data_IF_139802592822
#
_entry.id   IF_139802592822
#
_cell.length_a   1.000
_cell.length_b   1.000
_cell.length_c   1.000
_cell.angle_alpha   90.00
_cell.angle_beta   90.00
_cell.angle_gamma   90.00
#
_symmetry.space_group_name_H-M   'P 1'
#
loop_
_entity.id
_entity.type
_entity.pdbx_description
1 polymer ?
#
# COMPACT_ATOMS: atom_id res chain seq x y z
N UNK A 1 -25.55 8.39 16.47
CA UNK A 1 -25.05 7.54 14.67
C UNK A 1 -23.55 7.00 15.14
N UNK A 2 -22.77 7.70 15.55
CA UNK A 2 -21.60 7.09 15.55
C UNK A 2 -20.96 6.23 16.90
N UNK A 3 -21.84 5.76 17.89
CA UNK A 3 -22.40 5.20 19.08
C UNK A 3 -22.81 3.53 18.11
N UNK A 4 -23.57 3.69 17.82
CA UNK A 4 -24.29 2.90 17.02
C UNK A 4 -23.32 2.09 15.81
N UNK A 5 -22.94 2.80 15.35
CA UNK A 5 -21.92 2.37 13.95
C UNK A 5 -20.93 1.50 14.63
N UNK A 6 -19.93 2.07 15.41
CA UNK A 6 -19.12 1.67 16.14
C UNK A 6 -19.42 0.29 17.09
N UNK A 7 -20.83 0.15 17.61
CA UNK A 7 -20.88 -1.06 18.13
C UNK A 7 -21.00 -2.12 16.75
N UNK A 8 -21.71 -1.93 15.62
CA UNK A 8 -21.76 -2.62 14.32
C UNK A 8 -20.40 -2.69 13.92
N UNK A 9 -19.94 -2.09 14.08
CA UNK A 9 -18.44 -2.87 13.75
C UNK A 9 -17.89 -3.41 14.61
N UNK A 10 -17.90 -3.50 15.63
CA UNK A 10 -17.47 -4.13 16.73
C UNK A 10 -18.65 -5.71 16.72
N UNK A 11 -19.38 -5.38 16.75
CA UNK A 11 -20.15 -6.84 16.39
C UNK A 11 -19.82 -8.02 15.19
N UNK A 12 -19.30 -6.98 14.56
CA UNK A 12 -18.88 -7.49 12.93
C UNK A 12 -17.20 -8.31 13.17
N UNK A 13 -16.79 -7.73 13.77
CA UNK A 13 -15.54 -7.51 14.01
C UNK A 13 -15.64 -9.05 15.26
N UNK A 14 -16.50 -8.78 16.11
CA UNK A 14 -16.20 -10.65 16.85
C UNK A 14 -17.22 -11.47 16.21
N UNK A 15 -17.69 -11.63 15.64
CA UNK A 15 -18.39 -12.22 14.84
C UNK A 15 -17.68 -13.18 13.50
N UNK A 16 -16.97 -12.69 12.97
CA UNK A 16 -16.45 -12.59 11.54
C UNK A 16 -15.25 -13.87 11.26
N UNK A 17 -15.30 -14.60 12.35
CA UNK A 17 -14.47 -15.58 12.74
C UNK A 17 -15.97 -16.82 13.01
N UNK A 18 -15.79 -17.90 12.94
CA UNK A 18 -16.80 -19.30 12.75
C UNK A 18 -15.89 -19.61 14.30
N UNK A 19 -16.59 -20.11 15.06
CA UNK A 19 -16.03 -21.48 16.52
C UNK A 19 -14.85 -22.11 16.21
N UNK A 20 -14.78 -23.10 14.76
CA UNK A 20 -13.84 -23.54 13.90
C UNK A 20 -12.25 -22.49 13.46
N UNK A 21 -12.30 -21.58 13.58
CA UNK A 21 -11.86 -20.33 13.34
C UNK A 21 -12.00 -19.88 11.55
N UNK A 22 -12.83 -20.64 10.99
CA UNK A 22 -13.12 -20.31 9.34
C UNK A 22 -13.65 -18.89 9.28
N UNK A 23 -13.78 -17.95 8.23
CA UNK A 23 -14.31 -16.80 7.96
C UNK A 23 -15.60 -17.15 7.42
N UNK A 24 -16.35 -16.01 7.99
CA UNK A 24 -18.12 -15.50 7.92
C UNK A 24 -17.91 -15.40 6.49
N UNK A 25 -18.98 -15.95 5.72
CA UNK A 25 -19.17 -15.26 4.46
C UNK A 25 -19.41 -13.66 4.61
N UNK A 26 -19.28 -12.82 3.65
CA UNK A 26 -19.45 -11.36 4.22
C UNK A 26 -21.57 -11.30 4.05
N UNK A 27 -22.19 -11.83 3.43
CA UNK A 27 -23.36 -12.24 3.39
C UNK A 27 -23.96 -12.02 4.49
N UNK A 28 -23.97 -13.58 5.54
CA UNK A 28 -24.07 -13.74 6.81
C UNK A 28 -23.64 -13.30 7.89
N UNK A 29 -22.55 -12.60 7.60
CA UNK A 29 -22.17 -11.48 8.70
C UNK A 29 -22.96 -10.27 8.40
N UNK A 30 -23.15 -9.91 7.34
CA UNK A 30 -23.94 -8.53 7.03
C UNK A 30 -25.61 -8.95 7.90
N UNK A 31 -26.01 -10.18 7.49
CA UNK A 31 -27.24 -10.52 7.47
C UNK A 31 -27.23 -10.66 9.56
N UNK A 32 -26.58 -10.95 10.18
CA UNK A 32 -26.45 -11.15 11.88
C UNK A 32 -26.44 -9.47 12.41
N UNK A 33 -25.44 -8.87 11.37
CA UNK A 33 -25.38 -7.33 11.73
C UNK A 33 -26.66 -6.72 12.10
N UNK A 34 -27.06 -6.75 10.22
CA UNK A 34 -28.55 -6.00 10.16
C UNK A 34 -29.55 -6.86 11.58
N UNK A 35 -30.09 -8.10 12.04
CA UNK A 35 -30.90 -8.62 12.60
C UNK A 35 -30.38 -7.67 14.27
N UNK A 36 -29.17 -7.46 14.34
CA UNK A 36 -29.01 -7.19 15.84
C UNK A 36 -29.17 -5.66 15.96
N UNK A 37 -29.25 -4.78 14.86
CA UNK A 37 -29.44 -3.23 15.39
C UNK A 37 -30.42 -3.20 14.19
N UNK A 38 -30.73 -3.32 13.45
CA UNK A 38 -32.49 -3.31 12.60
C UNK A 38 -33.60 -2.89 13.32
N UNK A 39 -33.62 -2.77 14.97
CA UNK A 39 -34.38 -2.28 15.71
C UNK A 39 -34.20 -1.11 15.98
N UNK A 40 -33.10 -0.52 15.99
CA UNK A 40 -32.43 0.65 16.30
C UNK A 40 -32.54 1.70 14.53
N UNK A 41 -33.82 2.38 14.51
CA UNK A 41 -33.84 3.54 13.55
C UNK A 41 -32.89 4.23 12.93
N UNK A 42 -31.54 4.03 13.84
CA UNK A 42 -30.55 5.05 13.93
C UNK A 42 -29.34 4.70 12.74
N UNK A 43 -29.54 3.34 12.19
CA UNK A 43 -28.51 2.56 10.95
C UNK A 43 -29.29 2.04 9.77
N UNK A 44 -29.53 2.33 9.00
CA UNK A 44 -29.74 1.95 7.69
C UNK A 44 -28.61 0.79 6.94
N UNK A 45 -29.56 0.40 6.56
CA UNK A 45 -28.97 -0.71 5.83
C UNK A 45 -27.50 -0.81 5.32
N UNK A 46 -27.35 0.22 4.23
CA UNK A 46 -26.13 0.76 4.15
C UNK A 46 -25.08 0.90 4.87
N UNK A 47 -25.00 1.75 6.15
CA UNK A 47 -24.17 2.27 7.23
C UNK A 47 -23.86 1.05 7.53
N UNK A 48 -24.45 -0.22 8.29
CA UNK A 48 -24.89 -1.45 8.76
C UNK A 48 -24.02 -2.07 7.78
N UNK A 49 -23.99 -2.10 6.44
CA UNK A 49 -23.25 -2.51 5.28
C UNK A 49 -21.84 -2.09 5.40
N UNK A 50 -21.65 -1.11 5.21
CA UNK A 50 -20.36 -0.53 5.53
C UNK A 50 -19.14 -0.91 7.31
N UNK A 51 -20.68 -0.73 8.37
CA UNK A 51 -19.74 -1.44 9.12
C UNK A 51 -19.39 -2.57 9.59
N UNK A 52 -20.02 -4.01 8.62
CA UNK A 52 -19.69 -5.11 8.32
C UNK A 52 -18.58 -5.36 7.61
N UNK A 53 -18.49 -4.52 6.77
CA UNK A 53 -16.97 -4.35 5.97
C UNK A 53 -15.75 -4.02 6.26
N UNK A 54 -15.78 -3.06 7.56
CA UNK A 54 -14.95 -2.10 8.06
C UNK A 54 -14.44 -3.15 9.37
N UNK A 55 -15.18 -3.96 9.63
CA UNK A 55 -15.01 -5.38 10.82
C UNK A 55 -14.29 -6.61 10.08
N UNK A 56 -14.47 -6.67 8.93
CA UNK A 56 -13.73 -7.87 8.40
C UNK A 56 -12.74 -7.47 7.77
N UNK A 57 -12.38 -5.94 7.49
CA UNK A 57 -10.89 -5.38 7.45
C UNK A 57 -10.53 -5.66 8.37
N UNK A 58 -10.82 -5.01 9.48
CA UNK A 58 -9.84 -5.30 10.54
C UNK A 58 -9.20 -6.43 11.14
N UNK A 59 -10.10 -7.76 10.53
CA UNK A 59 -9.62 -8.94 11.09
C UNK A 59 -8.28 -9.44 10.15
N UNK A 60 -8.18 -8.71 8.87
CA UNK A 60 -7.53 -8.75 8.51
C UNK A 60 -6.31 -7.99 8.33
N UNK A 61 -6.32 -7.03 9.01
CA UNK A 61 -5.47 -6.13 10.17
C UNK A 61 -4.36 -7.08 11.09
N UNK A 62 -5.12 -7.50 11.89
CA UNK A 62 -4.73 -7.89 12.63
C UNK A 62 -5.13 -9.66 12.58
N UNK A 63 -4.61 -10.65 11.83
CA UNK A 63 -5.20 -12.11 11.77
C UNK A 63 -4.91 -12.97 13.09
N UNK A 64 -4.05 -12.53 13.91
CA UNK A 64 -3.59 -13.50 15.41
C UNK A 64 -3.86 -12.77 16.26
N UNK A 65 -4.09 -11.91 16.63
CA UNK A 65 -4.27 -10.65 17.53
C UNK A 65 -5.63 -10.74 17.89
N UNK A 66 -5.92 -10.09 19.24
CA UNK A 66 -7.47 -9.63 19.71
C UNK A 66 -7.23 -7.86 19.20
N UNK A 67 -8.16 -7.07 18.14
CA UNK A 67 -8.06 -5.85 18.85
C UNK A 67 -8.86 -5.21 20.00
N UNK A 68 -8.22 -4.23 20.52
CA UNK A 68 -8.83 -4.16 21.36
C UNK A 68 -9.37 -2.49 20.89
N UNK A 69 -10.63 -2.41 21.17
CA UNK A 69 -11.39 -1.23 20.96
C UNK A 69 -10.91 -0.17 21.80
N UNK A 70 -10.74 1.12 20.83
CA UNK A 70 -10.40 2.12 22.44
C UNK A 70 -8.35 1.96 22.56
N UNK A 71 -8.23 0.79 22.32
CA UNK A 71 -6.27 0.66 22.58
C UNK A 71 -6.37 0.00 23.94
N UNK A 72 -5.10 -0.41 24.13
CA UNK A 72 -4.75 -1.18 25.34
C UNK A 72 -4.55 -0.25 26.19
N UNK A 73 -3.96 0.37 26.43
CA UNK A 73 -3.58 1.87 27.19
C UNK A 73 -4.70 2.33 27.99
N UNK A 74 -5.82 2.65 26.90
CA UNK A 74 -7.12 3.09 27.58
C UNK A 74 -7.79 1.66 28.19
N UNK A 75 -7.75 0.75 27.56
CA UNK A 75 -8.25 -0.26 28.55
C UNK A 75 -7.81 -0.93 29.68
N UNK A 76 -6.11 -0.48 30.67
CA UNK A 76 -5.29 -0.75 31.31
C UNK A 76 -5.92 0.59 32.13
N UNK A 77 -6.36 1.99 31.57
CA UNK A 77 -6.38 2.75 32.49
C UNK A 77 -8.08 2.71 33.09
N UNK A 78 -8.82 2.43 32.34
CA UNK A 78 -10.01 1.59 32.95
C UNK A 78 -9.77 0.92 33.82
N UNK A 79 -9.27 -0.48 33.60
CA UNK A 79 -8.69 -1.15 34.71
C UNK A 79 -8.74 -0.85 35.97
N UNK A 80 -7.34 0.07 36.04
CA UNK A 80 -7.07 0.41 37.43
C UNK A 80 -7.79 1.64 37.66
N UNK A 81 -9.11 2.12 37.45
CA UNK A 81 -10.62 3.18 37.80
C UNK A 81 -9.08 4.56 36.78
N UNK A 82 -8.75 4.77 36.55
CA UNK A 82 -7.99 5.84 35.91
C UNK A 82 -8.42 7.02 35.01
N UNK A 83 -9.76 6.47 34.71
CA UNK A 83 -10.61 6.83 33.45
C UNK A 83 -12.04 6.31 33.67
N UNK A 84 -13.04 7.28 33.64
CA UNK A 84 -14.52 7.46 33.63
C UNK A 84 -15.29 6.12 32.69
N UNK A 85 -16.52 5.68 32.88
CA UNK A 85 -17.17 4.83 31.80
C UNK A 85 -17.34 5.46 30.65
N UNK A 86 -17.72 6.69 30.84
CA UNK A 86 -17.93 7.57 29.75
C UNK A 86 -17.05 7.67 28.88
N UNK A 87 -15.69 8.36 29.74
CA UNK A 87 -14.37 8.15 28.99
C UNK A 87 -13.59 7.03 27.66
N UNK A 88 -14.15 5.91 28.24
CA UNK A 88 -13.51 4.96 27.88
C UNK A 88 -14.64 4.09 26.79
N UNK A 89 -15.91 4.65 26.62
CA UNK A 89 -16.90 4.52 25.64
C UNK A 89 -16.56 5.58 24.88
N UNK A 90 -15.84 6.84 24.89
CA UNK A 90 -15.78 8.03 24.34
C UNK A 90 -14.89 7.00 23.40
N UNK A 91 -13.42 6.88 24.02
CA UNK A 91 -12.44 6.33 23.25
C UNK A 91 -12.71 5.18 22.51
N UNK A 92 -13.72 4.11 22.68
CA UNK A 92 -14.23 3.22 21.78
C UNK A 92 -14.80 3.59 20.32
N UNK A 93 -15.30 4.91 20.31
CA UNK A 93 -16.15 5.50 19.14
C UNK A 93 -15.36 4.86 17.87
N UNK A 94 -16.17 4.78 17.01
CA UNK A 94 -15.50 5.03 15.42
C UNK A 94 -16.09 6.06 15.00
N UNK A 95 -15.40 6.43 13.41
CA UNK A 95 -15.69 7.34 12.80
C UNK A 95 -16.73 7.00 11.94
N UNK A 96 -17.21 7.46 11.49
CA UNK A 96 -19.02 7.08 10.59
C UNK A 96 -18.58 7.28 9.55
N UNK A 97 -18.39 5.92 8.98
CA UNK A 97 -18.42 5.53 7.32
C UNK A 97 -19.37 5.39 6.49
N UNK A 98 -19.39 6.03 5.23
CA UNK A 98 -19.93 5.81 4.14
C UNK A 98 -18.87 6.04 2.96
N UNK A 99 -19.41 4.16 2.66
CA UNK A 99 -18.32 3.55 1.54
C UNK A 99 -19.31 4.68 0.04
N UNK A 100 -18.39 4.65 -0.62
CA UNK A 100 -18.80 5.41 -1.99
C UNK A 100 -19.25 4.46 -2.77
N UNK A 101 -20.90 5.40 -3.33
CA UNK A 101 -21.53 4.69 -4.42
C UNK A 101 -22.00 5.54 -5.33
N UNK A 102 -21.18 5.42 -6.55
CA UNK A 102 -21.31 6.72 -7.73
C UNK A 102 -23.28 7.02 -8.32
N UNK A 103 -23.42 5.87 -8.27
CA UNK A 103 -25.13 5.38 -8.86
C UNK A 103 -26.16 6.59 -7.71
N UNK A 104 -25.57 6.67 -6.86
CA UNK A 104 -26.19 7.74 -5.49
C UNK A 104 -25.06 9.16 -5.22
N UNK A 105 -25.11 10.14 -6.63
CA UNK A 105 -24.06 10.80 -6.74
C UNK A 105 -22.83 10.88 -5.45
N UNK A 106 -21.71 9.88 -5.91
CA UNK A 106 -20.76 9.69 -5.02
C UNK A 106 -20.72 8.93 -4.30
N UNK A 107 -21.84 9.40 -2.95
CA UNK A 107 -21.90 8.61 -2.02
C UNK A 107 -24.05 8.72 -1.64
N UNK A 108 -24.00 7.67 -0.53
CA UNK A 108 -25.87 7.78 -0.22
C UNK A 108 -25.71 8.81 0.45
N UNK A 109 -25.55 8.86 1.95
CA UNK A 109 -25.47 9.72 2.96
C UNK A 109 -24.66 11.20 3.04
N UNK A 110 -23.38 11.27 2.18
CA UNK A 110 -22.74 12.71 1.81
C UNK A 110 -23.19 13.46 0.46
N UNK A 111 -23.46 14.48 0.70
CA UNK A 111 -23.50 15.54 -0.49
C UNK A 111 -22.36 16.23 -0.29
N UNK A 112 -21.30 16.79 -1.28
CA UNK A 112 -20.59 18.04 -1.05
C UNK A 112 -21.35 19.37 -2.07
N UNK A 113 -21.72 20.27 -1.35
CA UNK A 113 -22.06 21.47 -2.22
C UNK A 113 -21.47 21.66 -3.21
N UNK A 114 -21.66 22.48 -4.60
CA UNK A 114 -20.80 22.31 -6.05
C UNK A 114 -19.69 23.37 -5.71
N UNK A 115 -19.39 24.54 -5.08
CA UNK A 115 -18.81 25.31 -4.29
C UNK A 115 -17.57 24.61 -3.05
N UNK A 116 -17.87 23.44 -2.67
CA UNK A 116 -17.32 22.61 -1.77
C UNK A 116 -17.16 23.52 -0.69
N UNK A 117 -18.05 24.55 -0.35
CA UNK A 117 -18.59 25.27 1.14
C UNK A 117 -19.26 24.16 2.00
N UNK A 118 -19.55 23.15 1.69
CA UNK A 118 -20.34 22.67 2.56
C UNK A 118 -20.64 21.44 2.31
N UNK A 119 -20.89 20.64 3.20
CA UNK A 119 -21.95 18.68 2.99
C UNK A 119 -22.51 18.46 3.65
N UNK A 120 -23.63 17.74 2.94
CA UNK A 120 -25.22 17.35 3.49
C UNK A 120 -24.97 16.16 4.03
N UNK A 121 -25.31 15.68 5.53
CA UNK A 121 -25.12 14.49 5.73
C UNK A 121 -26.56 13.94 5.48
N UNK A 122 -27.41 12.93 4.99
CA UNK A 122 -28.44 12.89 5.65
C UNK A 122 -28.88 11.38 6.33
N UNK A 123 -29.12 11.65 7.60
CA UNK A 123 -29.20 10.84 8.77
C UNK A 123 -31.07 10.64 8.49
N UNK A 124 -31.64 9.39 8.65
CA UNK A 124 -33.15 9.27 8.77
C UNK A 124 -33.86 10.30 7.98
N UNK A 125 -33.66 10.34 6.69
CA UNK A 125 -34.41 11.16 5.63
C UNK A 125 -34.60 12.90 6.17
N UNK A 126 -33.54 13.13 7.42
CA UNK A 126 -33.12 14.31 7.55
C UNK A 126 -32.11 14.54 6.99
N UNK A 127 -32.31 16.01 6.54
CA UNK A 127 -30.45 16.46 6.08
C UNK A 127 -29.96 17.34 7.01
N UNK A 128 -28.90 17.13 7.60
CA UNK A 128 -27.84 17.89 8.26
C UNK A 128 -26.67 18.50 7.85
N UNK A 129 -26.54 19.88 7.71
CA UNK A 129 -25.28 20.26 7.29
C UNK A 129 -24.60 20.98 8.02
N UNK A 130 -23.44 19.98 6.93
CA UNK A 130 -21.78 20.74 8.09
C UNK A 130 -21.10 21.34 6.86
N UNK A 131 -21.13 22.56 7.76
CA UNK A 131 -20.15 23.46 6.61
C UNK A 131 -18.70 23.36 6.95
N UNK A 132 -18.25 23.24 6.03
CA UNK A 132 -16.06 22.53 5.57
C UNK A 132 -15.51 24.22 5.63
N UNK A 133 -14.39 24.17 6.37
CA UNK A 133 -13.62 24.66 5.91
C UNK A 133 -12.98 25.23 5.02
N UNK A 134 -12.92 26.72 4.78
CA UNK A 134 -12.44 26.89 3.39
C UNK A 134 -10.80 26.74 2.97
N UNK A 135 -11.22 25.80 1.92
CA UNK A 135 -10.03 25.23 0.91
C UNK A 135 -9.53 25.58 0.23
N UNK A 136 -8.34 26.49 0.73
CA UNK A 136 -7.69 26.90 -0.76
C UNK A 136 -6.50 26.41 -1.88
N UNK A 137 -5.87 26.85 -2.53
CA UNK A 137 -4.93 25.91 -3.60
C UNK A 137 -5.37 24.70 -4.07
N UNK A 138 -4.46 23.81 -4.15
CA UNK A 138 -4.88 22.37 -5.27
C UNK A 138 -5.84 21.44 -4.41
N UNK A 139 -5.94 21.51 -3.13
CA UNK A 139 -6.92 20.67 -2.54
C UNK A 139 -8.09 21.46 -2.72
N UNK A 140 -8.16 22.21 -2.41
CA UNK A 140 -9.56 22.99 -3.00
C UNK A 140 -10.27 22.88 -4.50
N UNK A 141 -9.44 22.99 -5.14
CA UNK A 141 -8.98 23.23 -6.91
C UNK A 141 -9.60 21.65 -6.96
N UNK A 142 -9.23 20.38 -6.44
CA UNK A 142 -9.80 19.14 -6.14
C UNK A 142 -11.06 18.65 -6.06
N UNK A 143 -11.11 19.34 -4.88
CA UNK A 143 -12.71 19.27 -4.06
C UNK A 143 -13.76 19.78 -4.77
N UNK A 144 -13.74 20.87 -5.43
CA UNK A 144 -14.78 21.19 -6.22
C UNK A 144 -14.94 20.62 -7.08
N UNK A 145 -13.96 20.18 -8.04
CA UNK A 145 -13.67 18.93 -9.08
C UNK A 145 -14.46 17.62 -8.77
N UNK A 146 -14.15 16.99 -7.38
CA UNK A 146 -15.23 15.64 -6.56
C UNK A 146 -16.26 15.74 -6.50
N UNK A 147 -16.82 17.59 -6.49
CA UNK A 147 -18.08 17.52 -6.00
C UNK A 147 -18.95 17.24 -7.67
N UNK A 148 -18.53 18.10 -8.46
CA UNK A 148 -18.93 17.97 -9.87
C UNK A 148 -19.30 16.80 -10.61
N UNK A 149 -17.72 15.93 -10.24
CA UNK A 149 -17.75 14.65 -10.82
C UNK A 149 -18.92 13.40 -9.83
N UNK A 150 -19.06 13.67 -8.91
CA UNK A 150 -19.70 13.02 -7.51
C UNK A 150 -21.33 13.52 -8.28
N UNK A 151 -21.55 14.70 -8.46
CA UNK A 151 -23.27 15.30 -8.94
C UNK A 151 -22.84 14.56 -10.53
N UNK A 152 -22.67 14.68 -11.03
CA UNK A 152 -22.69 13.64 -12.44
C UNK A 152 -22.31 12.42 -12.43
N UNK A 153 -22.56 11.55 -11.01
CA UNK A 153 -22.31 10.29 -10.48
C UNK A 153 -21.29 9.18 -11.40
N UNK A 154 -20.09 10.16 -11.97
CA UNK A 154 -18.64 9.37 -12.36
C UNK A 154 -17.65 8.78 -11.18
N UNK A 155 -17.86 9.39 -10.16
CA UNK A 155 -16.99 9.08 -8.77
C UNK A 155 -17.79 8.11 -8.30
N UNK A 156 -16.69 7.36 -6.96
CA UNK A 156 -16.93 6.90 -5.57
C UNK A 156 -16.40 7.90 -5.09
N UNK A 157 -17.13 8.17 -3.60
CA UNK A 157 -16.42 8.81 -2.27
C UNK A 157 -16.77 8.10 -1.10
N UNK A 158 -15.66 7.96 -0.64
CA UNK A 158 -16.26 7.47 0.66
C UNK A 158 -15.68 8.28 1.36
N UNK A 159 -16.67 8.24 2.78
CA UNK A 159 -16.58 9.68 3.58
C UNK A 159 -16.38 9.27 4.75
N UNK A 160 -15.72 9.52 5.76
CA UNK A 160 -15.35 9.41 7.12
C UNK A 160 -15.41 10.58 8.58
N UNK A 161 -16.95 10.55 8.92
CA UNK A 161 -16.86 11.80 9.82
C UNK A 161 -16.78 11.31 11.46
N UNK A 162 -15.65 11.96 11.53
CA UNK A 162 -15.55 11.75 12.95
C UNK A 162 -16.10 12.59 14.22
N UNK A 163 -15.47 13.31 15.13
CA UNK A 163 -15.99 14.59 16.15
C UNK A 163 -15.88 15.72 15.24
N UNK A 164 -14.50 15.82 14.55
CA UNK A 164 -14.29 17.39 14.05
C UNK A 164 -13.69 17.73 12.56
N UNK A 165 -13.53 16.30 12.19
CA UNK A 165 -12.79 16.19 10.85
C UNK A 165 -13.90 15.27 9.61
N UNK A 166 -13.66 15.69 9.04
CA UNK A 166 -14.56 14.88 7.43
C UNK A 166 -13.24 14.77 6.70
N UNK A 167 -13.20 13.25 6.26
CA UNK A 167 -12.27 12.80 5.56
C UNK A 167 -13.59 12.54 4.23
N UNK A 168 -12.55 12.80 3.37
CA UNK A 168 -13.06 12.22 2.02
C UNK A 168 -12.30 11.27 1.08
N UNK A 169 -12.25 10.10 0.58
CA UNK A 169 -11.57 8.94 0.05
C UNK A 169 -11.88 9.05 -0.95
N UNK A 170 -11.24 9.37 -2.75
CA UNK A 170 -11.41 8.97 -4.00
C UNK A 170 -9.94 8.57 -4.24
N UNK A 171 -10.75 7.80 -5.80
CA UNK A 171 -9.12 7.71 -6.33
C UNK A 171 -8.85 9.08 -7.15
N UNK A 172 -7.31 8.99 -6.81
CA UNK A 172 -6.88 9.89 -7.93
C UNK A 172 -7.28 9.94 -9.50
N UNK A 173 -6.74 8.49 -9.88
CA UNK A 173 -7.12 8.48 -11.48
C UNK A 173 -8.56 8.63 -11.66
N UNK A 174 -9.33 8.53 -11.02
CA UNK A 174 -11.16 9.40 -11.52
C UNK A 174 -10.59 10.82 -11.30
N UNK A 175 -10.05 11.54 -11.56
CA UNK A 175 -10.21 12.73 -11.46
C UNK A 175 -9.21 13.40 -12.36
N UNK A 176 -9.79 13.37 -13.71
CA UNK A 176 -9.46 14.31 -15.44
C UNK A 176 -7.98 14.52 -15.19
N UNK A 177 -8.36 16.28 -14.68
CA UNK A 177 -7.70 17.06 -14.24
C UNK A 177 -6.93 17.27 -13.10
N UNK A 178 -6.55 16.04 -12.33
CA UNK A 178 -5.80 15.94 -11.36
C UNK A 178 -4.24 16.84 -11.51
N UNK A 179 -3.96 18.06 -10.81
CA UNK A 179 -2.68 18.93 -10.73
C UNK A 179 -1.56 17.94 -11.22
N UNK A 180 -1.35 16.49 -10.21
CA UNK A 180 -0.74 15.76 -10.31
C UNK A 180 -0.87 14.62 -11.67
N UNK A 181 -1.62 14.65 -12.00
CA UNK A 181 -1.48 14.06 -13.53
C UNK A 181 -1.04 14.30 -14.51
N UNK A 182 0.07 12.87 -15.00
CA UNK A 182 0.98 13.00 -16.03
C UNK A 182 0.31 13.06 -17.30
N UNK A 183 0.96 13.29 -18.14
CA UNK A 183 0.75 13.35 -19.87
C UNK A 183 0.60 12.19 -20.17
N UNK A 184 -0.04 11.12 -20.77
CA UNK A 184 0.10 9.71 -21.43
C UNK A 184 0.71 9.63 -22.22
N UNK A 185 1.17 8.15 -21.68
CA UNK A 185 3.09 7.87 -22.46
C UNK A 185 2.20 6.65 -23.37
N UNK A 186 2.84 6.56 -24.73
CA UNK A 186 1.85 5.52 -25.43
C UNK A 186 2.66 3.97 -24.98
N UNK A 187 2.14 3.30 -24.72
CA UNK A 187 2.34 2.03 -24.26
C UNK A 187 2.75 1.27 -25.28
N UNK A 188 3.94 0.68 -25.11
CA UNK A 188 4.31 -0.72 -25.85
C UNK A 188 3.48 -2.30 -25.37
N UNK A 189 3.33 -2.80 -26.51
CA UNK A 189 2.65 -4.42 -25.92
C UNK A 189 3.57 -5.32 -25.41
N UNK A 190 3.09 -5.78 -24.40
CA UNK A 190 4.08 -6.74 -23.99
C UNK A 190 4.92 -6.43 -23.19
N UNK A 191 5.26 -4.81 -22.94
CA UNK A 191 6.56 -4.18 -21.60
C UNK A 191 5.72 -4.01 -20.59
N UNK A 192 6.26 -4.77 -19.15
CA UNK A 192 5.68 -4.40 -18.26
C UNK A 192 7.22 -3.78 -17.72
N UNK A 193 6.96 -3.33 -16.18
CA UNK A 193 8.14 -3.17 -14.94
C UNK A 193 7.40 -3.91 -13.98
N UNK A 194 8.67 -4.66 -13.36
CA UNK A 194 8.67 -5.26 -11.99
C UNK A 194 9.16 -5.13 -11.14
N UNK A 195 8.93 -5.35 -10.07
CA UNK A 195 9.41 -4.52 -8.81
C UNK A 195 9.64 -5.58 -7.80
N UNK A 196 10.94 -5.59 -7.29
CA UNK A 196 11.31 -6.39 -6.27
C UNK A 196 11.49 -5.49 -4.81
N UNK A 197 10.48 -5.65 -3.91
CA UNK A 197 11.10 -5.21 -2.56
C UNK A 197 11.90 -5.25 -1.36
N UNK A 198 12.89 -5.07 -1.12
CA UNK A 198 13.69 -5.28 -0.23
C UNK A 198 13.98 -4.43 1.24
N UNK A 199 14.26 -4.50 2.17
CA UNK A 199 14.35 -3.67 3.55
C UNK A 199 15.32 -2.69 3.21
N UNK A 200 16.19 -2.88 2.16
CA UNK A 200 17.23 -1.68 1.77
C UNK A 200 17.52 -1.44 0.16
N UNK A 201 16.92 -2.11 -0.21
CA UNK A 201 16.57 -1.68 -1.56
C UNK A 201 15.61 -2.53 -2.47
N UNK A 202 15.33 -1.63 -3.77
CA UNK A 202 14.09 -1.92 -4.88
C UNK A 202 14.81 -2.45 -6.12
N UNK A 203 14.61 -3.70 -6.50
CA UNK A 203 14.65 -3.82 -7.80
C UNK A 203 14.06 -3.46 -8.73
N UNK A 204 14.20 -2.82 -9.57
CA UNK A 204 13.54 -2.61 -11.15
C UNK A 204 13.45 -3.02 -11.86
N UNK A 205 13.34 -3.36 -12.81
CA UNK A 205 13.47 -4.08 -14.33
C UNK A 205 12.42 -4.27 -15.07
N UNK A 206 12.57 -3.65 -16.60
CA UNK A 206 11.70 -3.62 -17.29
C UNK A 206 11.68 -4.89 -18.26
N UNK A 207 11.09 -5.23 -18.76
CA UNK A 207 10.70 -7.06 -19.27
C UNK A 207 9.91 -6.88 -20.94
N UNK A 208 10.36 -7.31 -21.76
CA UNK A 208 9.55 -7.55 -22.90
C UNK A 208 9.28 -8.62 -23.42
N UNK A 209 8.02 -9.24 -23.88
CA UNK A 209 8.23 -10.16 -24.39
C UNK A 209 6.92 -10.23 -25.79
N UNK A 210 7.92 -10.36 -27.02
CA UNK A 210 6.99 -10.36 -28.12
C UNK A 210 5.74 -10.86 -28.20
N UNK A 211 4.92 -9.53 -29.04
CA UNK A 211 3.60 -10.18 -29.83
C UNK A 211 3.37 -11.74 -29.66
N UNK A 212 2.18 -12.54 -29.44
CA UNK A 212 2.27 -13.78 -30.16
C UNK A 212 3.65 -14.93 -29.28
N UNK A 213 4.61 -14.34 -28.78
CA UNK A 213 5.38 -15.22 -28.17
C UNK A 213 4.95 -15.86 -26.96
N UNK A 214 4.87 -16.64 -26.28
CA UNK A 214 4.70 -17.04 -24.70
C UNK A 214 5.48 -16.75 -23.93
N UNK A 215 4.79 -16.24 -23.02
CA UNK A 215 5.56 -15.72 -21.82
C UNK A 215 5.78 -16.65 -20.92
N UNK A 216 5.84 -18.03 -20.74
CA UNK A 216 6.43 -18.95 -19.80
C UNK A 216 7.44 -19.43 -20.07
N UNK A 217 8.14 -19.17 -21.87
CA UNK A 217 8.84 -19.46 -21.98
C UNK A 217 10.38 -18.45 -21.86
N UNK A 218 11.51 -18.77 -20.71
CA UNK A 218 12.17 -17.68 -20.60
C UNK A 218 12.79 -17.01 -21.47
N UNK A 219 13.13 -17.89 -22.31
CA UNK A 219 13.71 -17.05 -23.81
C UNK A 219 12.73 -16.04 -24.55
N UNK A 220 11.86 -16.10 -24.12
CA UNK A 220 11.29 -15.03 -25.22
C UNK A 220 10.64 -14.04 -24.50
N UNK A 221 11.16 -13.90 -23.18
CA UNK A 221 11.50 -12.88 -22.09
C UNK A 221 13.03 -11.83 -22.39
N UNK A 222 13.12 -10.91 -22.48
CA UNK A 222 14.15 -10.08 -22.71
C UNK A 222 14.20 -8.96 -21.82
N UNK A 223 14.84 -8.57 -20.87
CA UNK A 223 15.30 -7.72 -20.00
C UNK A 223 15.86 -6.21 -20.64
N UNK A 224 15.37 -5.63 -20.94
CA UNK A 224 15.50 -3.76 -21.35
C UNK A 224 16.38 -2.97 -20.19
N UNK A 225 16.17 -3.07 -19.29
CA UNK A 225 16.89 -1.97 -18.14
C UNK A 225 16.30 -2.72 -17.19
N UNK A 226 17.04 -1.94 -16.32
CA UNK A 226 17.16 -2.52 -14.49
C UNK A 226 17.83 -1.20 -13.80
N UNK A 227 17.21 -1.37 -13.06
CA UNK A 227 17.54 -0.08 -11.63
C UNK A 227 17.55 -0.62 -10.04
N UNK A 228 18.85 -0.48 -9.49
CA UNK A 228 18.71 -0.58 -8.11
C UNK A 228 18.58 0.33 -7.24
N UNK A 229 17.52 0.71 -6.48
CA UNK A 229 17.19 1.91 -5.89
C UNK A 229 17.66 1.61 -4.45
N UNK A 230 18.31 2.33 -4.03
CA UNK A 230 18.88 2.47 -2.54
C UNK A 230 17.59 3.06 -1.81
N UNK A 231 17.43 2.11 -0.88
CA UNK A 231 16.27 2.89 0.37
C UNK A 231 17.13 3.04 1.53
N UNK A 232 17.87 4.54 1.88
CA UNK A 232 18.81 4.51 2.71
C UNK A 232 17.76 5.39 4.05
N UNK A 233 16.78 4.69 4.38
CA UNK A 233 16.35 4.81 5.66
C UNK A 233 17.09 4.58 7.02
N UNK A 234 17.62 5.95 7.44
CA UNK A 234 17.82 5.82 8.66
C UNK A 234 17.46 5.12 9.77
N UNK A 235 18.46 4.35 11.23
CA UNK A 235 17.41 3.37 12.12
C UNK A 235 16.65 4.45 12.89
N UNK A 236 16.77 5.33 12.80
CA UNK A 236 16.14 6.66 13.99
C UNK A 236 15.12 7.50 12.93
N UNK A 237 15.27 6.93 11.68
CA UNK A 237 13.83 7.62 10.89
C UNK A 237 12.46 7.76 11.38
N UNK A 238 11.68 8.94 11.36
CA UNK A 238 10.18 9.08 11.78
C UNK A 238 9.61 8.72 10.58
N UNK A 239 7.97 8.28 10.60
CA UNK A 239 7.42 7.82 9.95
C UNK A 239 7.47 8.83 8.68
N UNK A 240 7.57 10.31 8.93
CA UNK A 240 7.54 10.83 7.60
C UNK A 240 8.50 10.85 7.00
N UNK A 241 9.77 11.01 7.58
CA UNK A 241 11.07 10.54 6.61
C UNK A 241 10.70 9.47 5.93
N UNK A 242 10.28 8.16 6.10
CA UNK A 242 10.06 6.63 5.58
C UNK A 242 9.38 7.10 4.53
N UNK A 243 8.45 7.72 4.81
CA UNK A 243 7.24 8.19 3.36
C UNK A 243 7.93 8.85 2.52
N UNK A 244 8.96 9.97 2.43
CA UNK A 244 9.65 11.05 1.52
C UNK A 244 10.38 9.93 1.35
N UNK A 245 10.98 9.18 1.82
CA UNK A 245 12.19 8.17 0.65
C UNK A 245 11.26 7.29 -0.01
N UNK A 246 10.27 6.66 0.63
CA UNK A 246 9.27 6.21 -0.41
C UNK A 246 8.53 6.12 -1.47
N UNK A 247 8.23 7.80 -1.03
CA UNK A 247 7.63 8.34 -2.23
C UNK A 247 8.84 8.74 -3.19
N UNK A 248 9.61 9.48 -3.20
CA UNK A 248 10.93 9.45 -4.32
C UNK A 248 11.46 7.64 -5.10
N UNK A 249 11.11 6.43 -4.39
CA UNK A 249 11.50 5.45 -4.63
C UNK A 249 10.35 4.88 -5.88
N UNK A 250 9.25 5.04 -5.46
CA UNK A 250 7.94 5.36 -6.18
C UNK A 250 7.83 5.84 -7.95
N UNK A 251 8.35 6.92 -7.35
CA UNK A 251 8.67 7.91 -8.34
C UNK A 251 9.71 7.70 -9.44
N UNK A 252 10.97 7.08 -9.07
CA UNK A 252 12.06 5.98 -9.80
C UNK A 252 11.03 5.27 -10.65
N UNK A 253 10.53 4.74 -9.90
CA UNK A 253 9.86 3.14 -10.75
C UNK A 253 8.92 4.34 -11.35
N UNK A 254 7.70 4.73 -11.66
CA UNK A 254 6.96 5.16 -12.33
C UNK A 254 7.62 5.82 -13.39
N UNK A 255 8.79 7.22 -13.02
CA UNK A 255 9.77 6.99 -14.29
C UNK A 255 10.06 6.29 -15.25
N UNK A 256 10.91 5.27 -14.73
CA UNK A 256 11.32 4.15 -15.73
C UNK A 256 10.16 3.38 -16.61
N UNK A 257 8.76 3.50 -15.54
CA UNK A 257 8.43 2.68 -16.60
C UNK A 257 7.86 3.48 -18.08
N UNK A 258 7.21 4.41 -17.35
CA UNK A 258 7.21 6.01 -18.68
C UNK A 258 8.12 5.88 -19.72
N UNK A 259 9.31 5.66 -19.29
CA UNK A 259 10.40 6.03 -20.42
C UNK A 259 10.62 4.91 -21.14
N UNK A 260 10.16 3.91 -20.69
CA UNK A 260 9.95 2.27 -21.25
C UNK A 260 8.56 2.33 -22.24
N UNK A 261 7.72 2.84 -22.18
CA UNK A 261 6.39 2.78 -22.29
C UNK A 261 5.57 1.52 -22.08
N UNK A 262 6.08 0.93 -20.45
CA UNK A 262 5.06 0.11 -19.71
C UNK A 262 3.74 1.26 -19.55
N UNK A 263 2.90 -0.07 -19.98
CA UNK A 263 1.27 0.24 -19.09
C UNK A 263 1.11 -0.45 -17.93
N UNK A 264 1.81 -1.43 -17.27
CA UNK A 264 1.60 -1.63 -16.68
C UNK A 264 3.13 -2.26 -15.16
N UNK A 265 2.78 -1.90 -13.77
CA UNK A 265 3.79 -1.86 -12.73
C UNK A 265 3.36 -3.42 -11.99
N UNK A 266 4.06 -4.62 -11.91
CA UNK A 266 4.18 -5.48 -11.38
C UNK A 266 4.81 -5.52 -10.14
N UNK A 267 3.88 -5.81 -9.16
CA UNK A 267 4.63 -6.32 -8.03
C UNK A 267 4.36 -7.79 -6.97
N UNK A 268 4.89 -8.39 -6.47
CA UNK A 268 5.07 -9.51 -5.62
C UNK A 268 3.79 -9.29 -4.62
N UNK A 269 2.96 -10.37 -4.61
CA UNK A 269 1.41 -10.12 -3.88
C UNK A 269 1.53 -10.50 -2.51
N UNK A 270 0.84 -10.54 -1.53
CA UNK A 270 1.29 -10.85 -0.06
C UNK A 270 2.32 -9.98 0.56
N UNK A 271 3.11 -9.14 0.26
CA UNK A 271 4.28 -8.43 1.10
C UNK A 271 4.02 -7.77 2.35
N UNK A 272 2.78 -7.94 2.89
CA UNK A 272 2.54 -7.25 3.61
C UNK A 272 2.15 -8.10 5.15
N UNK A 273 2.76 -9.56 5.24
CA UNK A 273 2.83 -10.57 6.00
C UNK A 273 4.12 -11.13 6.56
N UNK A 274 5.35 -10.79 6.65
CA UNK A 274 6.41 -10.70 6.42
C UNK A 274 6.81 -11.51 8.28
N UNK A 275 6.29 -12.34 8.99
CA UNK A 275 6.48 -12.74 10.31
C UNK A 275 7.86 -12.29 10.48
N UNK A 276 8.37 -11.88 11.89
CA UNK A 276 9.56 -11.63 12.14
C UNK A 276 9.25 -12.90 12.77
N UNK A 277 10.52 -13.53 12.09
CA UNK A 277 11.06 -14.99 11.96
C UNK A 277 12.32 -14.39 12.99
N UNK A 278 12.47 -15.55 14.06
CA UNK A 278 13.45 -15.43 15.04
C UNK A 278 13.59 -14.60 15.86
N UNK A 279 15.15 -14.99 16.51
CA UNK A 279 15.35 -13.11 18.40
C UNK A 279 16.25 -12.55 18.10
N UNK A 280 16.71 -12.20 16.67
CA UNK A 280 17.14 -11.39 15.57
C UNK A 280 16.64 -9.95 15.75
N UNK A 281 16.70 -8.83 16.75
CA UNK A 281 15.86 -7.73 17.28
C UNK A 281 16.36 -6.55 16.12
N UNK A 282 17.20 -6.56 15.36
CA UNK A 282 17.70 -5.98 14.17
C UNK A 282 16.94 -5.93 12.94
N UNK A 283 16.86 -7.63 12.38
CA UNK A 283 15.82 -7.95 11.55
C UNK A 283 14.31 -7.91 11.65
N UNK A 284 14.01 -7.98 12.83
CA UNK A 284 12.52 -7.83 13.05
C UNK A 284 11.74 -6.13 13.40
N UNK A 285 12.98 -5.18 13.52
CA UNK A 285 13.21 -3.82 13.73
C UNK A 285 12.71 -3.82 11.60
N UNK A 286 14.26 -3.86 11.44
CA UNK A 286 13.63 -3.58 9.50
C UNK A 286 12.47 -4.23 8.93
N UNK A 287 12.34 -5.39 9.45
CA UNK A 287 10.98 -6.18 8.81
C UNK A 287 9.73 -5.11 9.28
N UNK A 288 9.71 -4.84 10.61
CA UNK A 288 8.04 -4.01 11.57
C UNK A 288 8.08 -2.56 10.89
N UNK A 289 9.50 -2.59 10.49
CA UNK A 289 9.84 -0.60 10.22
C UNK A 289 9.57 -0.38 8.56
N UNK A 290 9.47 -1.67 7.71
CA UNK A 290 9.63 -1.58 6.56
C UNK A 290 8.25 -1.56 5.91
N UNK A 291 7.55 -0.01 5.43
CA UNK A 291 6.35 0.27 5.14
C UNK A 291 6.22 -0.25 3.65
N UNK A 292 6.23 -1.93 3.53
CA UNK A 292 5.52 -2.02 2.01
C UNK A 292 4.44 -1.26 1.53
N UNK A 293 3.44 -1.55 2.86
CA UNK A 293 2.07 -1.06 2.55
C UNK A 293 1.58 0.55 1.80
N UNK A 294 2.77 0.84 2.88
CA UNK A 294 2.79 2.51 2.56
C UNK A 294 3.42 2.74 0.83
N UNK A 295 4.32 2.16 1.06
CA UNK A 295 5.24 1.91 -0.56
C UNK A 295 3.94 1.74 -1.82
N UNK A 296 3.42 0.30 -1.34
CA UNK A 296 2.41 -0.06 -2.46
C UNK A 296 0.92 0.99 -2.78
N UNK A 297 0.27 1.67 -1.57
CA UNK A 297 -0.23 2.51 -1.53
C UNK A 297 0.07 3.83 -2.50
N UNK A 298 1.55 3.81 -2.19
CA UNK A 298 2.01 5.43 -2.93
C UNK A 298 2.38 4.92 -4.58
N UNK A 299 2.79 3.80 -4.92
CA UNK A 299 2.97 3.51 -6.18
C UNK A 299 1.77 3.30 -6.86
N UNK A 300 0.51 2.60 -6.05
CA UNK A 300 -0.75 2.80 -6.87
C UNK A 300 -1.16 4.13 -7.45
N UNK A 301 -1.24 5.26 -6.27
CA UNK A 301 -1.81 6.86 -6.52
C UNK A 301 -0.88 7.15 -7.79
N UNK A 302 0.81 6.94 -7.92
CA UNK A 302 1.19 7.36 -8.93
C UNK A 302 1.11 6.96 -10.15
N UNK A 303 0.96 5.65 -10.30
CA UNK A 303 1.00 4.59 -11.30
C UNK A 303 -0.95 5.10 -11.73
N UNK A 304 -1.64 4.76 -11.33
CA UNK A 304 -2.83 5.49 -11.71
C UNK A 304 -3.08 7.08 -12.20
N UNK A 305 -2.20 7.70 -11.44
CA UNK A 305 -1.98 9.14 -12.04
C UNK A 305 -1.03 9.25 -13.59
N UNK A 306 -0.55 8.35 -13.11
CA UNK A 306 0.37 8.21 -14.94
C UNK A 306 0.16 7.75 -16.08
N UNK A 307 -1.41 6.84 -15.60
CA UNK A 307 -2.24 6.26 -16.73
C UNK A 307 -1.71 4.49 -16.51
N UNK A 308 -0.69 4.18 -15.12
CA UNK A 308 0.02 3.13 -15.45
C UNK A 308 -0.83 2.06 -14.43
N UNK A 309 -1.41 0.57 -15.06
CA UNK A 309 -1.85 -0.32 -14.48
C UNK A 309 -1.24 -0.73 -13.26
N UNK A 310 -1.84 -1.17 -12.40
CA UNK A 310 -0.92 -2.14 -11.31
C UNK A 310 -1.02 -3.40 -10.89
N UNK A 311 0.04 -4.50 -11.35
CA UNK A 311 -0.16 -5.48 -10.98
C UNK A 311 0.18 -6.15 -9.61
N UNK A 312 -0.33 -7.25 -9.09
CA UNK A 312 -0.11 -8.22 -8.25
C UNK A 312 0.09 -9.64 -8.64
N UNK A 313 1.32 -10.09 -8.43
CA UNK A 313 1.82 -11.35 -8.87
C UNK A 313 2.18 -12.28 -8.09
N UNK A 314 2.42 -13.35 -7.76
CA UNK A 314 3.20 -14.80 -6.97
C UNK A 314 4.11 -14.73 -7.14
N UNK A 315 4.82 -14.26 -5.77
CA UNK A 315 6.52 -14.09 -6.24
C UNK A 315 7.15 -15.68 -5.59
N UNK A 316 6.58 -16.37 -5.23
CA UNK A 316 7.26 -17.75 -5.26
C UNK A 316 8.42 -18.13 -6.18
N UNK A 317 9.39 -18.59 -5.86
CA UNK A 317 10.74 -18.94 -6.35
C UNK A 317 11.23 -17.71 -7.64
N UNK A 318 11.09 -15.90 -7.55
CA UNK A 318 11.17 -15.08 -7.93
C UNK A 318 12.67 -14.47 -8.43
N UNK A 319 13.46 -14.95 -6.95
CA UNK A 319 14.77 -14.53 -6.96
C UNK A 319 15.02 -15.72 -7.73
N UNK A 320 15.00 -16.96 -7.53
CA UNK A 320 15.88 -18.24 -8.19
C UNK A 320 15.49 -18.43 -9.69
N UNK A 321 14.58 -18.15 -10.36
CA UNK A 321 14.15 -17.85 -11.99
C UNK A 321 15.09 -16.54 -12.35
N UNK A 322 14.53 -15.82 -11.49
CA UNK A 322 14.73 -14.51 -12.45
C UNK A 322 16.69 -14.39 -12.25
N UNK A 323 17.73 -14.98 -11.44
CA UNK A 323 18.86 -15.01 -11.05
C UNK A 323 19.67 -16.01 -12.12
N UNK A 324 18.66 -16.89 -12.36
CA UNK A 324 19.03 -18.09 -13.95
C UNK A 324 19.09 -17.29 -15.05
N UNK A 325 17.76 -16.78 -14.94
CA UNK A 325 17.20 -16.37 -16.76
C UNK A 325 17.73 -14.59 -17.25
N UNK A 326 17.94 -13.77 -16.17
CA UNK A 326 18.10 -12.48 -16.17
C UNK A 326 19.86 -12.10 -15.96
N UNK A 327 20.45 -11.05 -16.81
CA UNK A 327 21.99 -10.75 -16.34
C UNK A 327 21.74 -9.48 -15.30
N UNK A 328 21.38 -9.61 -14.33
CA UNK A 328 21.05 -8.25 -13.28
C UNK A 328 21.54 -8.62 -12.13
N UNK A 329 21.38 -7.70 -11.55
CA UNK A 329 21.77 -7.49 -9.66
C UNK A 329 20.81 -8.60 -8.97
N UNK A 330 20.78 -9.30 -8.15
CA UNK A 330 19.85 -10.15 -7.24
C UNK A 330 18.10 -10.09 -7.45
N UNK A 331 18.17 -8.62 -6.56
CA UNK A 331 16.90 -8.21 -6.55
C UNK A 331 16.22 -7.50 -8.29
N UNK A 332 16.89 -6.73 -9.09
CA UNK A 332 16.39 -6.90 -10.26
C UNK A 332 16.30 -8.00 -11.32
N UNK A 333 16.93 -9.02 -11.16
CA UNK A 333 16.84 -10.32 -11.56
C UNK A 333 15.64 -10.87 -11.27
N UNK A 334 15.20 -10.96 -9.46
CA UNK A 334 13.52 -11.02 -9.62
C UNK A 334 12.72 -10.45 -9.69
N UNK A 335 13.20 -8.99 -9.83
CA UNK A 335 12.08 -7.87 -10.44
C UNK A 335 11.57 -8.57 -11.87
N UNK A 336 12.65 -8.62 -12.69
CA UNK A 336 12.57 -9.05 -14.10
C UNK A 336 11.78 -10.01 -14.01
N UNK A 337 11.85 -11.26 -13.10
CA UNK A 337 10.87 -12.41 -13.51
C UNK A 337 9.38 -11.87 -13.06
N UNK A 338 9.18 -10.96 -11.80
CA UNK A 338 8.01 -10.65 -11.69
C UNK A 338 7.40 -9.74 -12.64
N UNK A 339 7.70 -9.10 -13.82
CA UNK A 339 7.40 -8.03 -14.66
C UNK A 339 7.02 -9.42 -15.51
N UNK A 340 7.82 -10.67 -16.14
CA UNK A 340 7.23 -11.70 -16.75
C UNK A 340 5.74 -12.43 -16.36
N UNK A 341 5.82 -12.43 -15.58
CA UNK A 341 5.04 -13.36 -14.79
C UNK A 341 3.65 -12.40 -14.94
N UNK A 342 3.52 -11.27 -14.84
CA UNK A 342 2.94 -9.66 -14.86
C UNK A 342 2.35 -10.05 -16.41
N UNK A 343 3.13 -10.18 -17.43
CA UNK A 343 3.16 -10.33 -18.59
C UNK A 343 2.03 -11.46 -18.77
N UNK A 344 2.11 -12.94 -18.70
CA UNK A 344 1.79 -13.80 -18.28
C UNK A 344 0.44 -13.88 -17.88
N UNK A 345 0.39 -13.69 -16.61
CA UNK A 345 -1.14 -13.11 -15.98
C UNK A 345 -2.04 -11.61 -16.66
N UNK A 346 -1.81 -11.02 -17.62
CA UNK A 346 -2.02 -9.97 -18.45
C UNK A 346 -2.34 -10.72 -19.71
N UNK A 347 -1.57 -11.65 -20.23
CA UNK A 347 -2.14 -12.48 -21.32
C UNK A 347 -3.37 -13.57 -20.93
N UNK A 348 -3.65 -13.70 -19.83
CA UNK A 348 -4.42 -15.16 -19.32
C UNK A 348 -3.91 -16.23 -18.99
N UNK A 349 -2.26 -16.46 -19.08
CA UNK A 349 -1.70 -17.79 -19.20
C UNK A 349 -2.11 -18.30 -17.68
N UNK A 350 -2.80 -19.89 -17.51
CA UNK A 350 -2.92 -19.94 -16.43
C UNK A 350 -1.67 -20.49 -15.27
N UNK A 351 -0.36 -20.96 -15.82
CA UNK A 351 0.77 -21.12 -15.38
C UNK A 351 1.75 -20.17 -15.48
N UNK A 352 1.69 -19.29 -14.56
CA UNK A 352 2.57 -18.44 -14.56
C UNK A 352 4.42 -18.33 -14.30
N UNK A 353 5.07 -19.77 -13.56
CA UNK A 353 6.12 -20.22 -13.61
C UNK A 353 6.47 -21.13 -15.00
N UNK A 354 7.89 -20.65 -15.46
CA UNK A 354 8.09 -21.72 -16.18
C UNK A 354 8.07 -23.13 -16.25
N UNK A 355 8.35 -23.45 -17.68
CA UNK A 355 8.85 -25.18 -17.52
C UNK A 355 9.88 -25.20 -16.53
N UNK A 356 10.30 -26.33 -15.58
CA UNK A 356 11.17 -26.84 -15.10
C UNK A 356 11.86 -28.27 -15.59
N UNK A 357 11.41 -28.67 -16.55
CA UNK A 357 12.50 -29.25 -17.44
C UNK A 357 13.53 -29.13 -17.35
N UNK A 358 14.36 -30.58 -17.52
CA UNK A 358 15.97 -30.88 -16.98
C UNK A 358 16.61 -30.27 -18.06
N UNK A 359 16.27 -29.90 -19.60
CA UNK A 359 16.68 -29.03 -20.42
C UNK A 359 17.14 -27.37 -20.40
N UNK A 360 15.63 -27.23 -20.19
CA UNK A 360 15.56 -26.05 -19.47
C UNK A 360 16.49 -25.28 -17.79
N UNK A 361 16.63 -26.34 -17.25
CA UNK A 361 17.22 -25.82 -16.08
C UNK A 361 18.42 -25.40 -16.18
N UNK A 362 18.95 -26.68 -17.06
CA UNK A 362 20.82 -27.04 -17.87
C UNK A 362 20.75 -26.32 -18.16
N UNK A 363 20.10 -25.72 -19.32
CA UNK A 363 20.60 -24.79 -20.64
C UNK A 363 20.81 -23.74 -19.56
N UNK A 364 20.15 -23.18 -18.61
CA UNK A 364 20.19 -21.72 -18.06
C UNK A 364 21.29 -22.16 -16.70
N UNK A 365 21.51 -23.46 -16.51
CA UNK A 365 22.58 -23.48 -15.68
C UNK A 365 23.90 -23.16 -16.14
N UNK A 366 24.17 -23.60 -17.26
CA UNK A 366 25.61 -23.63 -17.70
C UNK A 366 25.61 -21.91 -18.70
N UNK A 367 24.66 -21.37 -19.24
CA UNK A 367 24.84 -19.89 -19.25
C UNK A 367 25.38 -19.16 -17.92
N UNK A 368 25.02 -19.61 -16.92
CA UNK A 368 25.27 -18.73 -16.24
C UNK A 368 27.01 -19.74 -15.54
N UNK A 369 27.58 -20.39 -16.01
CA UNK A 369 29.13 -20.75 -15.41
C UNK A 369 28.83 -21.62 -14.18
N UNK A 370 27.63 -21.78 -13.42
CA UNK A 370 27.71 -22.63 -12.52
C UNK A 370 28.36 -24.10 -12.22
N UNK A 371 28.82 -24.99 -11.31
CA UNK A 371 29.29 -25.97 -11.23
C UNK A 371 28.30 -27.32 -11.49
N UNK A 372 28.47 -27.75 -12.81
CA UNK A 372 27.07 -28.92 -13.31
C UNK A 372 27.15 -29.94 -11.16
N UNK A 373 28.04 -30.15 -10.72
CA UNK A 373 28.33 -31.13 -9.64
C UNK A 373 26.93 -30.48 -8.54
N UNK A 374 26.75 -29.25 -8.80
CA UNK A 374 25.44 -28.62 -7.46
C UNK A 374 24.37 -28.87 -8.70
N UNK A 375 23.80 -29.27 -9.90
CA UNK A 375 22.87 -29.23 -10.77
C UNK A 375 21.72 -30.80 -10.03
N UNK A 376 20.67 -30.40 -10.05
CA UNK A 376 20.07 -31.23 -9.21
C UNK A 376 19.56 -32.78 -10.30
N UNK A 377 19.66 -33.70 -9.71
CA UNK A 377 20.39 -34.92 -10.37
C UNK A 377 18.97 -35.65 -11.06
N UNK A 378 17.93 -35.61 -10.24
CA UNK A 378 16.50 -36.07 -11.12
C UNK A 378 15.60 -34.72 -11.83
N UNK A 379 14.46 -35.17 -12.81
CA UNK A 379 13.44 -34.01 -12.54
C UNK A 379 12.70 -33.40 -11.51
N UNK A 380 13.16 -32.02 -11.34
CA UNK A 380 12.70 -31.46 -9.80
C UNK A 380 12.13 -30.29 -10.25
N UNK A 381 11.06 -30.03 -9.44
CA UNK A 381 10.40 -28.62 -9.56
C UNK A 381 11.01 -27.65 -9.07
N UNK A 382 10.56 -26.38 -9.38
CA UNK A 382 11.36 -24.77 -9.15
C UNK A 382 12.23 -25.19 -7.18
N UNK A 383 10.85 -25.64 -6.22
CA UNK A 383 11.28 -25.68 -4.69
C UNK A 383 12.80 -26.47 -4.98
N UNK A 384 12.91 -27.59 -5.87
CA UNK A 384 13.97 -28.73 -5.70
C UNK A 384 15.37 -27.62 -5.90
N UNK A 385 15.44 -27.02 -7.72
CA UNK A 385 16.37 -26.08 -8.13
C UNK A 385 16.71 -24.75 -7.04
N UNK A 386 15.71 -24.38 -6.28
CA UNK A 386 16.06 -23.44 -4.96
C UNK A 386 16.75 -24.05 -3.88
N UNK A 387 16.31 -24.99 -3.48
CA UNK A 387 17.45 -25.99 -2.49
C UNK A 387 18.65 -26.01 -3.27
N UNK A 388 18.81 -26.18 -4.38
CA UNK A 388 20.31 -27.08 -4.97
C UNK A 388 21.24 -25.93 -5.20
N UNK A 389 20.53 -24.66 -5.39
CA UNK A 389 21.61 -23.15 -5.52
C UNK A 389 21.51 -22.70 -4.31
N UNK A 390 20.64 -22.92 -2.98
CA UNK A 390 20.95 -22.39 -1.80
C UNK A 390 21.54 -23.10 -1.44
N UNK A 391 21.76 -23.90 -1.25
CA UNK A 391 22.98 -25.47 -0.47
C UNK A 391 24.43 -25.22 -1.30
N UNK A 392 24.40 -24.67 -2.75
CA UNK A 392 25.87 -24.52 -3.08
C UNK A 392 26.23 -23.21 -3.07
N UNK A 393 25.34 -22.29 -1.97
CA UNK A 393 25.60 -20.88 -1.87
C UNK A 393 25.82 -20.24 -3.33
N UNK A 394 25.24 -20.55 -4.68
CA UNK A 394 25.30 -20.33 -6.05
C UNK A 394 24.81 -18.57 -6.17
N UNK A 395 24.91 -17.71 -6.63
CA UNK A 395 24.54 -16.38 -7.09
C UNK A 395 23.75 -15.52 -6.30
N UNK A 396 23.25 -16.10 -5.17
CA UNK A 396 22.78 -15.53 -4.47
C UNK A 396 22.64 -14.30 -3.30
N UNK A 397 24.02 -14.04 -3.15
CA UNK A 397 24.28 -12.55 -2.42
C UNK A 397 25.67 -11.89 -2.96
N UNK A 398 26.24 -11.98 -3.64
CA UNK A 398 27.23 -10.84 -3.86
C UNK A 398 26.51 -9.85 -5.01
N UNK A 399 26.22 -8.60 -4.44
CA UNK A 399 26.07 -7.44 -5.26
C UNK A 399 27.02 -7.56 -6.58
N UNK A 400 26.55 -6.90 -7.55
CA UNK A 400 26.99 -6.95 -8.71
C UNK A 400 28.11 -6.20 -8.74
N UNK A 401 29.41 -6.15 -9.05
CA UNK A 401 30.45 -5.47 -8.91
C UNK A 401 30.44 -3.77 -8.57
N UNK A 402 29.43 -3.62 -10.31
CA UNK A 402 29.46 -2.14 -10.38
C UNK A 402 28.17 -1.34 -9.38
N UNK A 403 27.71 -2.47 -8.22
CA UNK A 403 26.69 -1.73 -7.57
C UNK A 403 27.15 -2.08 -5.87
N UNK A 404 28.30 -2.97 -6.07
CA UNK A 404 29.56 -2.43 -4.47
C UNK A 404 29.76 -1.03 -4.35
N UNK A 405 28.95 -0.54 -3.05
CA UNK A 405 29.53 0.95 -3.44
C UNK A 405 30.95 1.14 -3.22
N UNK A 406 31.69 1.66 -4.03
CA UNK A 406 33.13 2.10 -3.62
C UNK A 406 33.84 1.79 -2.98
N UNK A 407 34.77 0.53 -2.22
CA UNK A 407 34.50 0.34 -0.95
C UNK A 407 35.27 1.53 -0.49
N UNK A 408 35.62 2.66 -1.01
CA UNK A 408 36.31 4.09 -0.76
C UNK A 408 35.01 4.65 -0.50
N UNK A 409 34.02 4.50 -0.81
CA UNK A 409 32.73 5.46 -0.84
C UNK A 409 31.95 5.00 1.16
N UNK A 410 32.07 3.54 1.02
CA UNK A 410 31.82 3.09 2.09
C UNK A 410 31.97 3.18 3.50
N UNK A 411 33.94 3.09 3.21
CA UNK A 411 34.60 2.95 3.89
C UNK A 411 34.77 4.30 4.57
N UNK A 412 34.35 5.80 3.28
CA UNK A 412 34.85 7.28 3.65
C UNK A 412 33.84 7.59 4.35
N UNK A 413 32.40 7.23 4.40
CA UNK A 413 31.25 7.16 5.17
C UNK A 413 31.06 6.66 6.84
N UNK A 414 31.63 5.76 6.18
CA UNK A 414 31.24 4.68 7.44
C UNK A 414 32.90 5.36 8.72
N UNK A 415 33.94 5.57 7.88
CA UNK A 415 34.93 6.27 8.56
C UNK A 415 34.64 7.84 9.18
N UNK A 416 33.84 8.66 8.25
CA UNK A 416 33.15 9.81 8.54
C UNK A 416 32.17 9.84 9.84
N UNK A 417 31.74 8.83 9.73
CA UNK A 417 30.44 8.49 11.12
C UNK A 417 30.99 8.04 11.76
N UNK A 418 32.47 7.37 12.20
CA UNK A 418 32.75 6.33 13.30
C UNK A 418 34.11 7.92 13.23
N UNK A 419 34.38 9.13 13.10
CA UNK A 419 35.15 9.76 13.14
C UNK A 419 34.24 10.96 13.85
N UNK A 420 32.96 11.13 13.34
CA UNK A 420 32.38 11.72 14.40
C UNK A 420 31.74 11.50 15.89
N UNK A 421 32.00 10.11 16.06
CA UNK A 421 31.54 9.35 17.24
C UNK A 421 32.67 9.43 17.85
N UNK A 422 33.77 9.15 17.53
CA UNK A 422 35.09 9.04 18.09
C UNK A 422 35.68 10.81 18.88
N UNK A 423 35.65 11.29 18.24
CA UNK A 423 36.17 12.67 18.19
C UNK A 423 35.32 13.69 19.27
N UNK A 424 34.29 12.67 19.75
CA UNK A 424 33.24 13.69 20.76
C UNK A 424 32.70 15.64 20.37
N UNK A 425 32.79 16.09 19.22
CA UNK A 425 32.55 16.77 18.64
C UNK A 425 31.37 17.50 18.66
N UNK A 426 31.01 17.50 20.15
CA UNK A 426 29.63 18.83 19.86
C UNK A 426 29.15 19.21 18.66
N UNK A 427 28.13 18.98 18.38
CA UNK A 427 27.57 19.69 17.44
C UNK A 427 27.75 21.41 18.04
N UNK A 428 28.58 22.27 17.40
CA UNK A 428 28.19 23.73 17.26
C UNK A 428 26.77 24.09 17.18
N UNK A 429 26.02 24.97 18.24
CA UNK A 429 24.88 25.35 17.70
C UNK A 429 24.91 26.49 16.61
N UNK A 430 25.34 26.45 15.45
CA UNK A 430 24.69 27.54 14.93
C UNK A 430 25.15 27.92 13.34
N UNK A 431 25.57 26.32 12.38
CA UNK A 431 25.14 26.54 11.23
C UNK A 431 24.42 25.18 10.75
N UNK A 432 23.17 25.80 10.92
CA UNK A 432 21.79 25.68 10.11
C UNK A 432 21.91 25.36 8.56
N UNK A 433 22.37 24.30 7.57
CA UNK A 433 21.96 24.24 6.56
C UNK A 433 20.81 24.69 6.32
N UNK A 434 20.43 25.72 5.40
CA UNK A 434 19.38 26.00 4.96
C UNK A 434 18.55 25.06 4.22
N UNK A 435 17.63 24.80 5.15
CA UNK A 435 16.55 23.97 3.94
C UNK A 435 16.04 24.08 2.88
N UNK A 436 16.71 23.46 2.04
CA UNK A 436 16.39 23.27 0.73
C UNK A 436 14.29 23.46 0.93
N UNK A 437 13.74 24.19 -0.18
CA UNK A 437 12.29 24.85 -0.13
C UNK A 437 11.68 24.12 0.34
N UNK A 438 10.83 23.58 0.83
CA UNK A 438 9.29 22.68 1.69
C UNK A 438 8.59 22.81 0.45
N UNK A 439 9.09 21.33 0.01
CA UNK A 439 7.64 21.16 -1.12
C UNK A 439 6.47 20.71 -0.18
N UNK A 440 5.06 21.48 0.10
CA UNK A 440 4.35 20.95 1.52
C UNK A 440 4.48 19.46 0.93
N UNK A 441 3.91 18.90 1.51
CA UNK A 441 3.44 17.33 1.67
C UNK A 441 2.01 17.61 1.64
N UNK A 442 1.29 17.11 0.80
CA UNK A 442 0.04 17.26 0.50
C UNK A 442 -0.76 16.51 1.57
N UNK A 443 -1.46 16.92 2.16
CA UNK A 443 -2.26 16.71 3.61
C UNK A 443 -3.41 16.44 2.90
N UNK A 444 -3.65 15.17 2.44
CA UNK A 444 -5.08 14.62 2.19
C UNK A 444 -6.48 14.33 2.74
N UNK A 445 -6.38 15.22 3.99
CA UNK A 445 -7.36 15.38 5.01
C UNK A 445 -7.95 16.81 5.42
N UNK A 446 -9.07 16.62 4.95
CA UNK A 446 -10.05 17.92 5.64
C UNK A 446 -10.38 18.08 6.52
N UNK A 447 -9.88 19.26 7.48
CA UNK A 447 -10.15 19.62 8.87
C UNK A 447 -11.23 20.59 8.79
N UNK A 448 -12.03 20.27 9.53
CA UNK A 448 -13.30 20.77 10.02
C UNK A 448 -13.22 22.06 11.00
N UNK A 449 -12.98 23.11 11.02
CA UNK A 449 -13.38 24.14 12.06
C UNK A 449 -14.02 23.77 12.96
N UNK A 450 -13.75 23.86 14.27
CA UNK A 450 -15.27 24.22 15.31
C UNK A 450 -15.96 25.30 15.05
N UNK A 451 -17.24 25.56 14.50
CA UNK A 451 -18.27 26.14 14.73
C UNK A 451 -19.46 25.18 14.63
N UNK A 452 -19.85 24.31 15.91
CA UNK A 452 -20.74 24.01 16.37
C UNK A 452 -21.55 24.77 17.27
N UNK A 453 -21.94 25.88 16.92
CA UNK A 453 -22.83 26.47 18.06
C UNK A 453 -24.09 26.28 17.10
N UNK A 454 -25.26 25.23 17.93
CA UNK A 454 -26.54 25.23 17.74
C UNK A 454 -26.84 26.63 17.54
N UNK A 455 -27.67 26.82 16.32
CA UNK A 455 -28.90 28.08 16.30
C UNK A 455 -30.27 27.47 17.95
N UNK A 456 -30.25 27.55 18.29
CA UNK A 456 -31.98 27.23 19.21
C UNK A 456 -32.66 28.12 18.45
N UNK A 457 -33.50 27.84 17.74
CA UNK A 457 -34.97 28.35 17.64
C UNK A 457 -35.34 28.82 18.85
N UNK A 458 -35.77 30.45 18.33
CA UNK A 458 -36.51 30.56 19.42
C UNK A 458 -38.23 30.25 19.44
N UNK A 459 -38.54 29.60 20.88
CA UNK A 459 -40.46 29.44 20.52
C UNK A 459 -41.19 30.50 20.71
N UNK A 460 -41.85 31.15 19.42
CA UNK A 460 -42.66 32.00 19.32
C UNK A 460 -44.48 31.43 20.26
N UNK A 461 -44.58 32.39 20.72
CA UNK A 461 -45.90 31.51 21.64
C UNK A 461 -47.13 31.62 20.56
#
# INVERSE_FOLDING_TARGET
>A
MRRVYGAAVRTAYANARRVDGSALRQKELRDLVKARFSHLKIADAWLLHCATLEGMDLIKLSPDGLLVFGGRSQLERRRKGLISREAWREARLRPLCSRGDKTQSGNRHFRLSPDASACTLRVYGRPVALRLAAMRGKAGEILRQVAALAAAKAINLTFRLDATRLHVTLDPADVPTHPERLAPVSAVAGRALGIDLNPDWIGLSVVEVADGADPTELRNARLLDHRLVRLAVPPDAGAEQVREILAAAAGHAIALARAWGCDEAVLEKGLGKLRSAGRNRRLNRLLNHWARRVFGAMLARRAGLAGIGLREVWGGYSTTIGNMAFPAPDACASAAEIARRGISAARKFKDVLPSCSREVVSGLWKDRGWPTAALPRREAGWADVHRGIKAAALGVRRPHPELAPDPGTLSAARRAGYAVRRLGLRRRPGLVARPLARVPAGRDSLEIGEDLQGHSTPKSG
#
